data_IF_731450167669
#
_entry.id   IF_731450167669
#
_cell.length_a   1.000
_cell.length_b   1.000
_cell.length_c   1.000
_cell.angle_alpha   90.00
_cell.angle_beta   90.00
_cell.angle_gamma   90.00
#
_symmetry.space_group_name_H-M   'P 1'
#
loop_
_entity.id
_entity.type
_entity.pdbx_description
1 polymer ?
#
# COMPACT_ATOMS: atom_id res chain seq x y z
N UNK A 1 22.81 -2.76 -21.81
CA UNK A 1 22.66 -3.99 -21.07
C UNK A 1 21.81 -4.19 -20.30
N UNK A 2 20.59 -4.44 -20.23
CA UNK A 2 19.45 -4.36 -19.15
C UNK A 2 17.93 -4.42 -19.90
N UNK A 3 17.83 -5.81 -19.77
CA UNK A 3 16.74 -6.74 -19.49
C UNK A 3 16.67 -7.94 -18.92
N UNK A 4 16.99 -8.42 -17.57
CA UNK A 4 17.22 -9.47 -16.48
C UNK A 4 15.48 -9.42 -16.78
N UNK A 5 15.24 -10.57 -17.32
CA UNK A 5 13.56 -11.30 -17.15
C UNK A 5 13.26 -11.53 -15.65
N UNK A 6 12.77 -11.28 -15.27
CA UNK A 6 11.88 -11.81 -13.64
C UNK A 6 11.60 -13.10 -13.47
N UNK A 7 11.15 -13.62 -14.78
CA UNK A 7 10.43 -15.06 -14.93
C UNK A 7 11.32 -16.46 -14.62
N UNK A 8 12.91 -15.83 -14.29
CA UNK A 8 13.56 -17.01 -14.28
C UNK A 8 14.03 -17.39 -13.25
N UNK A 9 13.36 -16.83 -11.85
CA UNK A 9 13.42 -17.17 -10.31
C UNK A 9 12.95 -18.06 -9.90
N UNK A 10 11.65 -18.33 -10.17
CA UNK A 10 10.94 -19.16 -9.55
C UNK A 10 11.02 -21.05 -10.05
N UNK A 11 11.31 -20.56 -10.92
CA UNK A 11 11.93 -22.18 -12.03
C UNK A 11 13.24 -22.40 -11.71
N UNK A 12 14.31 -21.64 -11.30
CA UNK A 12 15.64 -21.75 -10.80
C UNK A 12 15.38 -22.24 -9.72
N UNK A 13 14.93 -22.13 -8.34
CA UNK A 13 14.72 -23.24 -7.33
C UNK A 13 13.86 -23.87 -7.62
N UNK A 14 12.58 -24.33 -8.34
CA UNK A 14 12.40 -25.26 -8.71
C UNK A 14 12.66 -26.44 -9.41
N UNK A 15 14.38 -26.31 -9.94
CA UNK A 15 15.14 -27.01 -10.32
C UNK A 15 15.81 -26.84 -9.62
N UNK A 16 16.23 -26.36 -8.49
CA UNK A 16 17.60 -26.53 -7.38
C UNK A 16 17.80 -27.93 -6.60
N UNK A 17 19.14 -28.17 -6.46
CA UNK A 17 19.22 -29.76 -5.86
C UNK A 17 18.44 -29.45 -4.08
N UNK A 18 18.60 -27.89 -3.73
CA UNK A 18 18.21 -28.31 -2.09
C UNK A 18 16.42 -28.13 -2.36
N UNK A 19 15.80 -27.48 -3.01
CA UNK A 19 14.55 -27.35 -3.17
C UNK A 19 14.10 -29.12 -3.21
N UNK A 20 14.78 -29.74 -4.46
CA UNK A 20 14.09 -31.02 -4.71
C UNK A 20 14.35 -32.10 -3.71
N UNK A 21 15.69 -31.92 -2.51
CA UNK A 21 15.55 -32.32 -1.42
C UNK A 21 14.73 -32.28 -0.21
N UNK A 22 14.68 -31.15 -0.15
CA UNK A 22 13.52 -30.18 0.87
C UNK A 22 12.62 -31.23 0.90
N UNK A 23 11.81 -31.24 -0.48
CA UNK A 23 10.31 -31.96 -0.93
C UNK A 23 10.48 -33.77 -0.82
N UNK A 24 11.91 -33.96 -0.82
CA UNK A 24 11.80 -35.12 -0.96
C UNK A 24 11.06 -36.28 -0.06
N UNK A 25 11.08 -36.53 1.11
CA UNK A 25 10.67 -37.23 1.89
C UNK A 25 9.33 -36.51 2.33
N UNK A 26 7.90 -36.84 3.03
CA UNK A 26 6.99 -36.96 3.30
C UNK A 26 6.79 -36.36 4.53
N UNK A 27 6.46 -35.36 5.10
CA UNK A 27 6.18 -34.59 6.33
C UNK A 27 4.96 -34.90 6.69
N UNK A 28 4.54 -34.54 7.96
CA UNK A 28 2.96 -34.71 8.14
C UNK A 28 2.19 -33.27 7.82
N UNK A 29 3.05 -31.98 7.67
CA UNK A 29 2.82 -30.78 6.79
C UNK A 29 3.31 -29.88 6.38
N UNK A 30 3.15 -30.03 4.90
CA UNK A 30 4.01 -28.59 4.41
C UNK A 30 4.00 -27.09 5.12
N UNK A 31 4.62 -26.43 5.11
CA UNK A 31 4.07 -24.95 5.53
C UNK A 31 5.10 -24.07 4.38
N UNK A 32 3.89 -23.26 4.05
CA UNK A 32 4.56 -22.49 2.82
C UNK A 32 4.69 -21.12 3.40
N UNK A 33 5.72 -20.30 3.83
CA UNK A 33 5.71 -18.38 4.29
C UNK A 33 6.32 -17.95 3.74
N UNK A 34 5.58 -16.81 2.93
CA UNK A 34 6.44 -15.93 2.17
C UNK A 34 5.23 -14.90 1.67
N UNK A 35 6.01 -13.92 0.77
CA UNK A 35 5.95 -12.89 0.13
C UNK A 35 4.90 -13.35 -1.47
N UNK A 36 3.58 -14.39 -0.82
CA UNK A 36 2.88 -15.15 -2.08
C UNK A 36 1.59 -15.03 -2.19
N UNK A 37 0.53 -14.59 -2.59
CA UNK A 37 -0.78 -14.41 -2.60
C UNK A 37 -1.78 -15.30 -2.65
N UNK A 38 -2.95 -15.59 -1.34
CA UNK A 38 -3.26 -16.72 -1.18
C UNK A 38 -4.37 -16.61 -2.26
N UNK A 39 -4.79 -16.34 -3.16
CA UNK A 39 -5.39 -16.10 -4.41
C UNK A 39 -3.98 -16.14 -5.36
N UNK A 40 -4.27 -17.96 -6.01
CA UNK A 40 -3.21 -18.21 -6.97
C UNK A 40 -4.08 -17.75 -8.09
N UNK A 41 -5.61 -17.81 -8.53
CA UNK A 41 -5.92 -17.14 -9.76
C UNK A 41 -6.66 -16.08 -9.70
N UNK A 42 -6.29 -14.88 -9.03
CA UNK A 42 -6.81 -13.63 -9.03
C UNK A 42 -6.51 -13.22 -10.48
N UNK A 43 -7.56 -12.44 -11.72
CA UNK A 43 -7.18 -12.15 -12.86
C UNK A 43 -6.19 -11.45 -13.01
N UNK A 44 -6.45 -10.77 -12.02
CA UNK A 44 -5.29 -9.31 -12.42
C UNK A 44 -3.59 -9.68 -12.04
N UNK A 45 -3.43 -10.66 -11.40
CA UNK A 45 -2.14 -11.33 -10.70
C UNK A 45 -1.17 -11.89 -12.16
N UNK A 46 -2.13 -12.09 -12.99
CA UNK A 46 -1.60 -12.73 -13.92
C UNK A 46 -1.06 -11.54 -14.81
N UNK A 47 -1.01 -10.19 -14.78
CA UNK A 47 -0.09 -8.73 -14.90
C UNK A 47 0.88 -8.50 -13.34
N UNK A 48 1.00 -8.89 -12.94
CA UNK A 48 2.54 -8.59 -11.89
C UNK A 48 3.57 -9.24 -12.14
N UNK A 49 3.63 -9.99 -13.02
CA UNK A 49 4.87 -10.69 -12.98
C UNK A 49 5.20 -11.77 -12.05
N UNK A 50 6.49 -12.04 -12.25
CA UNK A 50 7.03 -13.81 -11.65
C UNK A 50 6.99 -14.28 -10.15
N UNK A 51 7.00 -12.93 -9.43
CA UNK A 51 6.84 -13.74 -7.88
C UNK A 51 5.71 -13.83 -7.81
N UNK A 52 4.44 -13.71 -8.42
CA UNK A 52 2.90 -14.13 -8.32
C UNK A 52 2.63 -15.77 -8.93
N UNK A 53 3.85 -16.11 -9.80
CA UNK A 53 3.85 -16.89 -10.36
C UNK A 53 4.42 -18.24 -9.66
N UNK A 54 5.46 -17.71 -8.57
CA UNK A 54 6.25 -19.05 -7.51
C UNK A 54 5.10 -19.49 -6.84
N UNK A 55 4.45 -18.82 -5.95
CA UNK A 55 3.19 -19.99 -5.06
C UNK A 55 2.77 -20.93 -5.76
N UNK A 56 1.80 -20.77 -7.16
CA UNK A 56 1.08 -22.36 -7.28
C UNK A 56 2.39 -22.98 -8.31
N UNK A 57 3.60 -22.41 -8.27
CA UNK A 57 4.24 -23.72 -8.57
C UNK A 57 5.02 -24.50 -7.96
N UNK A 58 5.40 -23.71 -6.69
CA UNK A 58 5.73 -24.24 -5.55
C UNK A 58 4.74 -25.42 -5.22
N UNK A 59 3.42 -24.89 -4.88
CA UNK A 59 2.57 -25.85 -4.41
C UNK A 59 1.95 -27.29 -5.16
N UNK A 60 2.11 -27.68 -6.85
CA UNK A 60 2.19 -27.81 -7.97
C UNK A 60 3.17 -28.77 -7.31
N UNK A 61 4.22 -28.58 -7.83
CA UNK A 61 5.50 -29.03 -7.10
C UNK A 61 5.47 -29.89 -5.97
N UNK A 62 5.02 -29.55 -5.33
CA UNK A 62 4.76 -30.20 -3.79
C UNK A 62 3.79 -31.53 -3.92
N UNK A 63 2.36 -30.74 -4.41
CA UNK A 63 1.26 -32.26 -4.42
C UNK A 63 1.79 -32.71 -5.84
N UNK A 64 2.59 -32.78 -6.77
CA UNK A 64 2.97 -33.62 -7.34
C UNK A 64 3.74 -34.92 -6.71
N UNK A 65 4.34 -34.78 -5.88
CA UNK A 65 5.19 -35.94 -5.06
C UNK A 65 4.64 -36.26 -4.15
N UNK A 66 3.69 -35.37 -3.47
CA UNK A 66 2.95 -35.34 -2.24
C UNK A 66 1.63 -35.21 -2.03
N UNK A 67 0.63 -36.15 -3.10
CA UNK A 67 -0.63 -36.04 -3.00
C UNK A 67 -1.70 -36.03 -1.90
N UNK A 68 -0.95 -36.51 -0.59
CA UNK A 68 -2.05 -36.40 0.35
C UNK A 68 -1.61 -35.84 1.59
N UNK A 69 -0.37 -35.02 1.11
CA UNK A 69 0.14 -34.60 2.67
C UNK A 69 -0.17 -33.21 2.97
N UNK A 70 -0.44 -32.79 3.69
CA UNK A 70 -1.44 -30.82 3.81
C UNK A 70 -0.49 -30.21 3.29
N UNK A 71 -0.95 -29.49 2.85
CA UNK A 71 -0.70 -27.98 2.58
C UNK A 71 -0.92 -26.33 3.13
N UNK A 72 -0.29 -25.85 4.27
CA UNK A 72 -0.80 -24.61 5.16
C UNK A 72 -0.01 -23.68 4.20
N UNK A 73 -0.09 -22.65 3.63
CA UNK A 73 0.20 -21.40 3.01
C UNK A 73 0.18 -20.25 4.12
N UNK A 74 0.69 -19.80 4.32
CA UNK A 74 0.99 -17.99 4.88
C UNK A 74 1.36 -16.88 3.85
N UNK A 75 0.78 -16.45 3.42
CA UNK A 75 0.70 -15.59 2.35
C UNK A 75 0.96 -13.76 3.01
N UNK A 76 1.13 -13.26 2.13
CA UNK A 76 0.86 -11.81 1.83
C UNK A 76 1.23 -10.73 0.37
N UNK A 77 1.85 -10.04 0.62
CA UNK A 77 2.24 -8.75 -0.73
C UNK A 77 1.04 -8.11 -1.18
N UNK A 78 -0.41 -8.79 -0.71
CA UNK A 78 -1.72 -7.75 -1.58
C UNK A 78 -2.42 -6.92 -0.27
N UNK A 79 -2.26 -7.36 0.84
CA UNK A 79 -2.30 -6.31 2.00
C UNK A 79 -3.91 -6.21 2.34
N UNK A 80 -4.75 -7.74 1.81
CA UNK A 80 -5.70 -7.50 2.02
C UNK A 80 -6.57 -8.95 2.77
N UNK A 81 -6.75 -8.94 3.78
CA UNK A 81 -7.85 -10.26 4.29
C UNK A 81 -8.20 -11.39 3.21
N UNK A 82 -7.43 -12.48 3.18
CA UNK A 82 -8.00 -13.30 1.79
C UNK A 82 -7.67 -14.79 2.47
N UNK A 83 -8.36 -15.73 2.11
CA UNK A 83 -8.68 -17.02 2.15
C UNK A 83 -8.97 -18.08 0.63
N UNK A 84 -7.86 -19.26 0.00
CA UNK A 84 -8.32 -19.54 -0.48
C UNK A 84 -8.10 -21.15 -0.04
N UNK A 85 -9.25 -21.96 -0.30
CA UNK A 85 -9.06 -23.85 -0.10
C UNK A 85 -8.83 -23.99 -1.42
N UNK A 86 -7.14 -24.42 -1.59
CA UNK A 86 -6.72 -25.19 -2.91
C UNK A 86 -7.32 -26.08 -3.00
N UNK A 87 -7.49 -26.96 -2.73
CA UNK A 87 -8.09 -28.37 -2.83
C UNK A 87 -8.91 -28.98 -1.20
N UNK A 88 -9.02 -30.56 -1.25
CA UNK A 88 -9.65 -30.80 0.12
C UNK A 88 -8.18 -30.77 1.46
N UNK A 89 -7.50 -30.57 1.16
CA UNK A 89 -6.07 -30.91 2.15
C UNK A 89 -5.09 -29.82 1.79
N UNK A 90 -5.66 -28.46 1.78
CA UNK A 90 -4.62 -27.40 1.87
C UNK A 90 -5.48 -25.62 2.09
N UNK A 91 -4.63 -24.97 2.38
CA UNK A 91 -5.33 -23.76 2.65
C UNK A 91 -4.42 -22.61 2.60
N UNK A 92 -4.71 -21.72 1.80
CA UNK A 92 -3.73 -20.29 1.94
C UNK A 92 -4.69 -19.10 3.02
N UNK A 93 -3.89 -18.31 3.41
CA UNK A 93 -4.20 -17.50 4.11
C UNK A 93 -3.35 -16.08 3.63
N UNK A 94 -3.86 -14.78 3.54
CA UNK A 94 -3.51 -13.17 3.81
C UNK A 94 -3.69 -13.06 5.03
N UNK A 95 -3.27 -11.96 5.74
CA UNK A 95 -3.25 -11.41 7.20
C UNK A 95 -3.53 -10.10 6.89
N UNK A 96 -3.94 -9.34 5.91
CA UNK A 96 -3.78 -7.87 6.03
C UNK A 96 -2.59 -6.77 5.73
N UNK A 97 -2.41 -5.96 5.99
CA UNK A 97 -1.50 -5.00 6.65
C UNK A 97 -1.47 -4.44 7.49
N UNK A 98 -0.33 -3.87 7.75
CA UNK A 98 0.09 -2.65 8.80
C UNK A 98 -0.13 -2.74 10.45
N UNK A 99 -0.25 -4.31 10.86
CA UNK A 99 -0.99 -4.37 12.47
C UNK A 99 -2.23 -4.21 12.17
N UNK A 100 -3.01 -4.28 10.83
CA UNK A 100 -4.41 -3.95 11.04
C UNK A 100 -5.19 -5.26 11.55
N UNK A 101 -4.29 -6.61 11.30
CA UNK A 101 -4.84 -7.87 11.24
C UNK A 101 -3.58 -8.97 11.87
N UNK A 102 -4.74 -9.71 12.89
CA UNK A 102 -3.43 -10.40 12.88
C UNK A 102 -4.48 -12.18 12.21
N UNK A 103 -3.86 -13.44 11.32
CA UNK A 103 -4.37 -13.81 10.91
C UNK A 103 -4.57 -15.54 11.93
N UNK A 104 -5.12 -16.28 12.06
CA UNK A 104 -5.66 -17.60 12.15
C UNK A 104 -5.63 -18.32 11.63
N UNK A 105 -4.83 -19.31 11.50
CA UNK A 105 -5.74 -20.62 10.92
C UNK A 105 -5.45 -21.92 11.76
N UNK A 106 -6.50 -22.79 11.31
CA UNK A 106 -6.56 -24.22 12.61
C UNK A 106 -6.77 -25.45 11.56
N UNK A 107 -6.32 -26.33 11.73
CA UNK A 107 -6.82 -27.66 10.98
C UNK A 107 -6.26 -29.01 11.87
N UNK A 108 -7.09 -29.86 11.64
CA UNK A 108 -6.89 -31.26 12.55
C UNK A 108 -6.55 -32.05 11.29
N UNK A 109 -4.96 -32.56 11.88
CA UNK A 109 -3.96 -33.00 10.62
C UNK A 109 -4.59 -34.76 10.71
N UNK A 110 -4.40 -35.54 9.94
CA UNK A 110 -4.62 -36.98 9.73
C UNK A 110 -3.18 -37.89 9.49
N UNK A 111 -3.24 -38.74 9.61
CA UNK A 111 -2.21 -39.86 9.26
C UNK A 111 -1.47 -39.82 7.82
N UNK A 112 -2.12 -38.85 7.04
CA UNK A 112 -1.99 -38.93 5.40
C UNK A 112 -1.99 -40.01 4.56
N UNK A 113 -2.60 -40.96 5.07
CA UNK A 113 -2.80 -42.35 4.23
C UNK A 113 -4.10 -41.88 3.35
N UNK A 114 -4.79 -41.20 3.51
CA UNK A 114 -6.27 -41.45 2.88
C UNK A 114 -6.71 -40.33 2.11
N UNK A 115 -7.15 -39.93 1.37
CA UNK A 115 -7.85 -38.72 0.39
C UNK A 115 -8.80 -37.70 1.20
N UNK A 116 -8.70 -38.63 2.31
CA UNK A 116 -9.96 -38.03 3.36
C UNK A 116 -10.27 -36.15 3.27
N UNK A 117 -11.10 -35.47 3.01
CA UNK A 117 -10.92 -33.74 3.31
C UNK A 117 -10.53 -33.66 4.80
N UNK A 118 -9.33 -33.14 4.77
CA UNK A 118 -9.81 -31.90 6.03
C UNK A 118 -9.88 -30.49 6.42
N UNK A 119 -10.60 -30.34 7.27
CA UNK A 119 -11.40 -29.03 8.05
C UNK A 119 -10.55 -28.13 8.17
N UNK A 120 -10.32 -27.18 7.67
CA UNK A 120 -9.62 -26.01 8.10
C UNK A 120 -10.85 -24.69 8.63
N UNK A 121 -10.36 -24.23 9.39
CA UNK A 121 -10.88 -22.73 10.14
C UNK A 121 -9.80 -21.83 9.69
N UNK A 122 -10.77 -20.44 9.77
CA UNK A 122 -9.78 -19.31 9.81
C UNK A 122 -10.55 -18.52 10.51
N UNK A 123 -9.76 -17.33 11.12
CA UNK A 123 -9.88 -15.92 11.74
C UNK A 123 -9.55 -14.94 11.49
N UNK A 124 -9.45 -13.89 11.31
CA UNK A 124 -9.20 -12.66 10.94
C UNK A 124 -9.40 -11.57 11.95
N UNK A 125 -8.03 -11.15 13.55
CA UNK A 125 -8.72 -10.54 14.63
C UNK A 125 -7.90 -9.40 14.29
N UNK A 126 -8.90 -8.01 15.01
CA UNK A 126 -8.31 -7.18 14.80
C UNK A 126 -7.03 -7.22 16.19
N UNK A 127 -6.30 -6.45 15.69
CA UNK A 127 -5.18 -6.14 16.74
C UNK A 127 -5.27 -5.33 17.54
N UNK A 128 -6.20 -5.57 18.44
CA UNK A 128 -6.55 -4.71 19.88
C UNK A 128 -6.52 -5.32 21.42
N UNK A 129 -6.29 -4.71 22.23
CA UNK A 129 -6.34 -5.52 23.65
C UNK A 129 -7.80 -6.30 23.32
N UNK A 130 -8.78 -5.53 23.49
CA UNK A 130 -10.20 -6.18 23.85
C UNK A 130 -10.02 -7.53 23.01
N UNK A 131 -10.08 -7.91 21.70
CA UNK A 131 -9.83 -8.79 20.70
C UNK A 131 -8.97 -10.02 21.47
N UNK A 132 -7.44 -9.62 21.77
CA UNK A 132 -6.92 -10.62 22.48
C UNK A 132 -7.09 -11.12 23.97
N UNK A 133 -7.63 -9.96 24.81
CA UNK A 133 -8.32 -10.57 25.77
C UNK A 133 -9.20 -11.83 25.45
N UNK A 134 -10.27 -11.30 24.41
CA UNK A 134 -11.55 -12.33 24.36
C UNK A 134 -10.98 -13.54 24.08
N UNK A 135 -10.50 -13.52 23.02
CA UNK A 135 -9.72 -14.51 22.50
C UNK A 135 -8.87 -15.39 23.52
N UNK A 136 -8.03 -14.96 24.64
CA UNK A 136 -7.32 -15.61 25.88
C UNK A 136 -7.96 -16.08 26.92
N UNK A 137 -9.69 -15.46 27.17
CA UNK A 137 -10.50 -15.72 27.76
C UNK A 137 -9.56 -15.13 29.24
N UNK A 138 -8.60 -14.22 29.02
CA UNK A 138 -7.99 -13.38 29.62
C UNK A 138 -8.48 -12.26 30.17
N UNK A 139 -8.36 -10.72 31.25
CA UNK A 139 -8.92 -9.94 31.19
C UNK A 139 -7.83 -8.72 31.90
N UNK A 140 -7.44 -7.15 31.73
CA UNK A 140 -7.40 -6.29 31.95
C UNK A 140 -6.40 -6.49 32.95
N UNK A 141 -6.58 -7.37 34.40
CA UNK A 141 -5.81 -7.54 35.21
C UNK A 141 -4.64 -8.76 35.50
N UNK A 142 -5.03 -9.50 34.24
CA UNK A 142 -4.00 -10.72 34.48
C UNK A 142 -3.31 -10.69 32.91
N UNK A 143 -4.02 -10.13 32.38
CA UNK A 143 -3.55 -10.12 30.49
C UNK A 143 -1.90 -9.81 30.50
N UNK A 144 -1.64 -8.52 31.28
CA UNK A 144 -0.10 -8.20 30.54
C UNK A 144 0.87 -9.32 31.06
N UNK A 145 1.86 -9.72 30.35
CA UNK A 145 2.79 -10.00 30.96
C UNK A 145 4.29 -9.76 31.13
N UNK A 146 5.33 -10.48 31.78
CA UNK A 146 6.31 -8.97 32.24
C UNK A 146 6.79 -9.06 31.09
N UNK A 147 6.87 -10.10 29.94
CA UNK A 147 7.88 -9.76 28.72
C UNK A 147 6.88 -8.79 27.72
N UNK A 148 5.77 -8.93 27.67
CA UNK A 148 4.92 -8.15 27.17
C UNK A 148 5.39 -6.19 27.36
N UNK A 149 5.21 -6.30 28.81
CA UNK A 149 5.24 -4.87 29.10
C UNK A 149 6.81 -4.31 28.84
N UNK A 150 7.59 -5.56 28.78
CA UNK A 150 9.12 -4.75 28.53
C UNK A 150 9.29 -4.16 27.15
N UNK A 151 8.69 -5.23 26.07
CA UNK A 151 9.00 -4.90 24.77
C UNK A 151 8.31 -3.65 24.70
N UNK A 152 6.93 -3.42 25.38
CA UNK A 152 6.36 -1.89 25.27
C UNK A 152 7.00 -0.80 26.10
N UNK A 153 7.61 -1.08 26.75
CA UNK A 153 8.48 -0.33 27.43
C UNK A 153 10.17 0.22 26.38
N UNK A 154 10.83 -0.82 25.62
CA UNK A 154 12.01 -0.99 24.78
C UNK A 154 11.28 0.10 23.12
N UNK A 155 9.70 -0.04 22.96
CA UNK A 155 9.15 0.73 21.82
C UNK A 155 8.98 1.82 21.91
N UNK A 156 8.92 2.29 23.64
CA UNK A 156 8.55 3.41 24.01
C UNK A 156 9.65 4.72 23.60
N UNK A 157 10.83 3.80 24.46
CA UNK A 157 12.36 3.82 24.40
C UNK A 157 12.66 4.47 22.98
N UNK A 158 12.28 3.87 22.41
CA UNK A 158 12.51 3.74 20.73
C UNK A 158 12.00 4.96 20.08
N UNK A 159 10.98 4.97 20.53
CA UNK A 159 10.13 6.49 19.89
C UNK A 159 10.69 7.53 20.63
N UNK A 160 10.98 7.70 21.93
CA UNK A 160 11.49 9.06 22.25
C UNK A 160 12.73 8.99 21.88
N UNK A 161 13.82 7.99 21.53
CA UNK A 161 14.82 8.19 20.78
C UNK A 161 14.73 8.80 19.31
N UNK A 162 13.97 8.59 18.51
CA UNK A 162 13.94 8.71 17.32
C UNK A 162 12.88 10.17 16.99
N UNK A 163 13.02 10.50 18.20
CA UNK A 163 11.73 11.75 18.49
C UNK A 163 10.15 11.60 17.70
N UNK A 164 10.04 10.62 18.39
CA UNK A 164 8.98 10.27 16.65
C UNK A 164 7.38 11.03 17.42
N UNK A 165 7.30 11.47 19.11
CA UNK A 165 6.43 12.50 19.13
C UNK A 165 6.40 14.04 18.94
N UNK A 166 7.74 14.36 18.39
CA UNK A 166 7.93 15.78 17.74
C UNK A 166 6.33 16.19 16.54
N UNK A 167 6.06 17.24 17.28
CA UNK A 167 4.06 17.85 16.87
C UNK A 167 4.94 18.60 15.66
N UNK A 168 4.37 18.53 14.87
CA UNK A 168 4.09 19.49 13.57
C UNK A 168 2.98 20.21 13.63
N UNK A 169 2.15 19.93 14.32
CA UNK A 169 0.56 20.74 14.29
C UNK A 169 -0.39 20.09 14.62
N UNK A 170 -1.69 20.77 14.57
CA UNK A 170 -2.87 19.98 15.43
C UNK A 170 -3.83 19.75 14.06
N UNK A 171 -4.14 18.60 12.98
CA UNK A 171 -4.38 18.73 11.91
C UNK A 171 -6.12 19.01 12.44
N UNK A 172 -7.18 19.93 11.79
CA UNK A 172 -8.33 20.62 12.11
C UNK A 172 -9.55 19.55 11.93
N UNK A 173 -9.38 18.38 11.08
CA UNK A 173 -10.11 17.24 10.90
C UNK A 173 -9.52 16.49 10.11
N UNK A 174 -9.94 15.14 9.99
CA UNK A 174 -9.24 13.63 9.19
C UNK A 174 -9.19 14.61 7.65
N UNK A 175 -7.96 13.98 7.07
CA UNK A 175 -7.90 13.63 5.94
C UNK A 175 -7.90 12.30 5.17
N UNK A 176 -8.38 12.02 4.58
CA UNK A 176 -8.92 10.63 4.23
C UNK A 176 -8.22 10.30 2.46
N UNK A 177 -7.76 9.18 2.55
CA UNK A 177 -6.59 9.12 1.17
C UNK A 177 -8.35 8.50 -0.05
N UNK A 178 -9.02 7.61 0.67
CA UNK A 178 -10.06 6.63 0.05
C UNK A 178 -11.39 6.71 0.09
N UNK A 179 -11.75 7.60 1.71
CA UNK A 179 -12.93 7.68 1.84
C UNK A 179 -13.74 8.67 1.55
N UNK A 180 -13.22 9.55 0.83
CA UNK A 180 -13.87 10.83 0.47
C UNK A 180 -13.50 10.64 -1.38
N UNK A 181 -14.07 12.00 -2.18
CA UNK A 181 -14.07 11.75 -3.59
C UNK A 181 -12.52 12.50 -3.84
N UNK A 182 -11.97 12.36 -4.68
CA UNK A 182 -11.01 13.24 -5.36
C UNK A 182 -11.19 14.00 -6.27
N UNK A 183 -11.21 15.37 -6.55
CA UNK A 183 -10.26 16.05 -5.42
C UNK A 183 -11.63 16.78 -4.79
N UNK A 184 -11.42 16.82 -2.73
CA UNK A 184 -12.23 17.18 -2.32
C UNK A 184 -11.30 18.23 -1.02
N UNK A 185 -11.68 18.62 0.01
CA UNK A 185 -11.41 19.07 1.12
C UNK A 185 -10.83 17.99 2.10
N UNK A 186 -11.49 17.14 1.87
CA UNK A 186 -11.67 16.27 3.30
C UNK A 186 -10.27 14.91 2.76
N UNK A 187 -10.18 15.54 1.50
CA UNK A 187 -9.17 14.30 0.56
C UNK A 187 -7.41 14.30 1.12
N UNK A 188 -6.53 13.68 1.39
CA UNK A 188 -5.32 13.76 1.67
C UNK A 188 -4.53 14.00 0.96
N UNK A 189 -4.92 12.86 -0.36
CA UNK A 189 -4.39 13.39 -1.68
C UNK A 189 -4.55 14.63 -1.90
N UNK A 190 -5.87 15.69 -2.02
CA UNK A 190 -5.83 17.02 -2.24
C UNK A 190 -4.73 17.83 -1.06
N UNK A 191 -5.00 17.68 0.01
CA UNK A 191 -4.14 18.26 0.82
C UNK A 191 -2.74 18.02 0.42
N UNK A 192 -2.26 16.86 0.39
CA UNK A 192 -0.73 16.72 -0.30
C UNK A 192 -0.55 17.45 -1.62
N UNK A 193 -1.17 17.80 -2.61
CA UNK A 193 -0.74 18.16 -4.11
C UNK A 193 -1.20 19.30 -4.78
N UNK A 194 -2.74 19.81 -3.93
CA UNK A 194 -3.10 20.50 -3.72
C UNK A 194 -2.61 22.04 -3.06
N UNK A 195 -2.04 22.08 -1.76
CA UNK A 195 -1.90 22.63 -0.09
C UNK A 195 -0.98 22.26 0.00
N UNK A 196 -0.16 21.49 0.71
CA UNK A 196 1.26 21.12 1.37
C UNK A 196 2.28 21.20 0.70
N UNK A 197 2.05 20.44 -0.82
CA UNK A 197 3.59 20.32 -1.67
C UNK A 197 3.53 21.88 -2.56
N UNK A 198 3.10 22.26 -2.87
CA UNK A 198 3.10 23.90 -3.67
C UNK A 198 3.51 24.94 -2.42
N UNK A 199 3.28 24.67 -0.86
CA UNK A 199 3.52 25.64 0.07
C UNK A 199 5.37 25.45 0.38
N UNK A 200 5.49 24.14 0.25
CA UNK A 200 6.58 23.66 1.16
C UNK A 200 7.92 23.54 0.03
N UNK A 201 7.30 23.45 -0.95
CA UNK A 201 8.42 24.04 -2.61
C UNK A 201 8.66 25.20 -2.48
N UNK A 202 7.96 26.32 -2.12
CA UNK A 202 8.01 27.54 -2.25
C UNK A 202 8.90 28.61 -1.70
N UNK A 203 9.18 27.34 -0.07
CA UNK A 203 10.06 27.91 1.10
C UNK A 203 11.84 27.95 0.04
N UNK A 204 12.13 28.57 0.17
CA UNK A 204 13.75 29.34 -0.23
C UNK A 204 14.08 29.07 -1.29
N UNK A 205 13.15 28.80 -2.02
CA UNK A 205 12.81 28.76 -3.83
C UNK A 205 13.15 29.98 -4.61
N UNK A 206 14.29 30.00 -5.17
CA UNK A 206 14.65 31.18 -6.41
C UNK A 206 13.56 30.91 -7.71
N UNK A 207 12.93 29.66 -8.18
CA UNK A 207 11.80 29.30 -8.90
C UNK A 207 9.99 29.80 -8.39
N UNK A 208 9.97 30.61 -7.09
CA UNK A 208 8.75 30.06 -6.43
C UNK A 208 7.96 30.96 -7.15
N UNK A 209 8.66 32.30 -8.19
CA UNK A 209 8.09 33.13 -8.62
C UNK A 209 7.57 32.57 -10.38
N UNK A 210 8.32 31.49 -10.79
CA UNK A 210 7.52 30.78 -12.24
C UNK A 210 6.58 30.56 -11.74
N UNK A 211 5.17 30.31 -12.84
CA UNK A 211 4.13 29.47 -12.61
C UNK A 211 4.84 27.87 -12.65
N UNK A 212 4.24 27.18 -11.90
CA UNK A 212 4.37 25.48 -12.05
C UNK A 212 3.22 24.89 -12.07
N UNK A 213 3.76 23.00 -12.71
CA UNK A 213 2.51 22.46 -12.43
C UNK A 213 3.20 20.84 -12.02
N UNK A 214 2.86 20.99 -10.68
CA UNK A 214 3.55 19.31 -9.94
C UNK A 214 2.55 18.19 -9.95
N UNK A 215 3.09 17.43 -10.22
CA UNK A 215 2.88 15.97 -10.47
C UNK A 215 3.49 15.03 -9.86
N UNK A 216 2.56 14.27 -9.12
CA UNK A 216 3.15 13.32 -7.87
C UNK A 216 1.96 12.06 -8.44
N UNK A 217 2.42 10.56 -7.45
CA UNK A 217 1.68 9.83 -7.90
C UNK A 217 1.21 9.51 -6.38
N UNK A 218 -0.46 9.25 -6.43
CA UNK A 218 -1.02 8.78 -5.54
C UNK A 218 -0.66 8.04 -4.23
N UNK A 219 0.15 7.46 -4.67
CA UNK A 219 0.66 6.07 -4.20
C UNK A 219 1.46 6.50 -2.89
N UNK A 220 2.14 7.02 -3.15
CA UNK A 220 3.14 7.99 -2.20
C UNK A 220 2.95 8.29 -1.03
N UNK A 221 1.50 8.56 -0.63
CA UNK A 221 0.76 8.51 0.50
C UNK A 221 0.11 7.17 0.84
N UNK A 222 0.61 6.64 2.54
CA UNK A 222 0.71 5.35 2.62
C UNK A 222 -0.75 5.61 4.00
N UNK A 223 -0.88 6.59 4.43
CA UNK A 223 -2.12 6.74 5.37
C UNK A 223 -2.72 7.86 5.45
N UNK A 224 -4.08 7.55 6.36
CA UNK A 224 -4.68 8.79 6.89
C UNK A 224 -4.27 9.62 7.48
N UNK A 225 -4.61 11.12 7.48
CA UNK A 225 -4.06 11.93 8.73
C UNK A 225 -5.36 12.37 9.59
N UNK A 226 -5.26 11.62 10.53
CA UNK A 226 -6.59 11.96 11.87
C UNK A 226 -6.32 13.33 12.57
N UNK A 227 -7.53 13.92 12.59
CA UNK A 227 -8.22 15.88 13.54
C UNK A 227 -7.11 15.00 14.99
N UNK A 228 -6.34 16.18 15.07
CA UNK A 228 -5.89 16.26 16.13
C UNK A 228 -4.19 16.15 16.50
N UNK A 229 -3.72 15.99 17.35
CA UNK A 229 -1.89 15.86 17.32
C UNK A 229 -1.33 15.62 15.67
N UNK A 230 -0.80 16.40 14.89
CA UNK A 230 -0.11 15.54 14.04
C UNK A 230 1.74 15.43 14.35
N UNK A 231 2.01 14.52 14.57
CA UNK A 231 3.50 14.64 14.73
C UNK A 231 4.37 14.14 13.56
N UNK A 232 5.77 13.59 13.91
CA UNK A 232 6.73 13.16 13.13
C UNK A 232 6.00 11.91 13.16
N UNK A 233 5.95 10.55 14.17
CA UNK A 233 5.13 9.25 13.80
C UNK A 233 3.79 9.49 12.46
N UNK A 234 3.28 10.33 12.79
CA UNK A 234 1.90 10.24 11.80
C UNK A 234 2.56 11.42 10.25
N UNK A 235 3.46 12.25 10.23
CA UNK A 235 3.71 12.47 9.23
C UNK A 235 4.98 11.02 8.36
N UNK A 236 5.74 10.08 9.01
CA UNK A 236 6.35 8.96 8.49
C UNK A 236 5.41 7.82 8.21
N UNK A 237 3.76 8.06 8.88
CA UNK A 237 3.57 7.09 8.49
C UNK A 237 2.61 7.39 7.10
N UNK A 238 2.35 8.54 6.81
CA UNK A 238 1.21 8.95 5.76
C UNK A 238 2.22 9.31 4.23
N UNK A 239 3.29 9.61 5.00
CA UNK A 239 4.42 10.47 4.01
C UNK A 239 5.59 9.75 4.02
N UNK A 240 5.98 8.56 3.95
CA UNK A 240 7.23 7.89 4.36
C UNK A 240 8.54 8.49 2.97
N UNK A 241 8.22 8.22 1.90
CA UNK A 241 9.23 8.72 0.87
C UNK A 241 9.71 9.71 0.89
N UNK A 242 11.28 9.65 0.71
CA UNK A 242 12.56 10.88 0.32
C UNK A 242 12.42 10.97 -0.78
N UNK A 243 11.45 11.11 -1.84
CA UNK A 243 11.63 11.22 -3.01
C UNK A 243 12.01 12.62 -3.20
N UNK A 244 13.26 12.77 -3.88
CA UNK A 244 13.33 14.67 -4.40
C UNK A 244 11.97 15.29 -5.45
N UNK A 245 12.02 16.35 -5.26
CA UNK A 245 11.41 16.97 -6.79
C UNK A 245 12.18 17.68 -7.63
N UNK A 246 12.12 17.17 -8.98
CA UNK A 246 12.46 17.29 -9.80
C UNK A 246 11.84 18.23 -10.78
N UNK A 247 12.20 18.84 -12.14
CA UNK A 247 11.86 20.06 -12.32
C UNK A 247 12.27 20.49 -13.95
N UNK A 248 11.59 20.11 -14.94
CA UNK A 248 11.71 20.27 -15.96
C UNK A 248 11.18 21.82 -16.83
N UNK A 249 12.05 22.96 -17.09
CA UNK A 249 11.93 24.15 -17.37
C UNK A 249 10.96 24.54 -18.68
N UNK A 250 10.12 25.80 -18.64
CA UNK A 250 9.48 26.26 -20.56
C UNK A 250 8.78 25.31 -20.97
N UNK A 251 7.97 24.41 -20.16
CA UNK A 251 6.84 23.62 -20.87
C UNK A 251 5.96 24.20 -21.11
N UNK A 252 4.89 24.37 -22.13
CA UNK A 252 3.76 25.42 -22.40
C UNK A 252 2.41 24.43 -20.89
N UNK A 253 1.84 24.91 -20.85
CA UNK A 253 0.86 24.25 -19.65
C UNK A 253 -0.07 23.34 -20.44
N UNK A 254 -0.18 23.76 -21.62
CA UNK A 254 -0.91 22.30 -22.34
C UNK A 254 -0.19 21.32 -22.20
N UNK A 255 1.11 21.34 -22.31
CA UNK A 255 1.85 20.07 -22.24
C UNK A 255 1.77 18.98 -21.21
N UNK A 256 2.04 20.46 -19.94
CA UNK A 256 1.85 19.97 -18.82
C UNK A 256 0.77 18.90 -17.89
N UNK A 257 -0.32 19.71 -18.57
CA UNK A 257 -1.69 19.06 -18.37
C UNK A 257 -1.59 18.04 -19.26
N UNK A 258 -1.70 17.36 -20.36
CA UNK A 258 -1.66 16.72 -21.27
C UNK A 258 -0.90 15.37 -20.60
N UNK A 259 0.24 15.54 -20.47
CA UNK A 259 1.32 14.68 -19.91
C UNK A 259 1.17 13.73 -18.40
N UNK A 260 0.04 14.71 -17.63
CA UNK A 260 -1.05 13.96 -16.32
C UNK A 260 -2.06 13.78 -17.08
N UNK A 261 -2.81 13.84 -17.77
CA UNK A 261 -3.97 13.19 -18.78
C UNK A 261 -3.26 11.97 -19.22
N UNK A 262 -2.00 11.19 -20.18
CA UNK A 262 -1.60 10.21 -20.17
C UNK A 262 -0.80 9.61 -19.13
N UNK A 263 -0.38 9.73 -17.94
CA UNK A 263 -0.41 9.46 -16.92
C UNK A 263 -1.22 8.67 -16.39
N UNK A 264 -2.55 9.08 -16.24
CA UNK A 264 -3.81 8.49 -15.99
C UNK A 264 -4.34 7.86 -17.00
N UNK A 265 -3.78 7.66 -18.36
CA UNK A 265 -4.48 6.59 -18.88
C UNK A 265 -4.70 5.23 -18.98
N UNK A 266 -5.48 4.59 -18.75
CA UNK A 266 -5.63 3.20 -18.43
C UNK A 266 -4.22 2.70 -19.64
N UNK A 267 -3.40 2.10 -18.87
CA UNK A 267 -2.10 1.74 -20.06
C UNK A 267 -1.78 0.25 -19.21
N UNK A 268 -1.23 -0.56 -20.31
CA UNK A 268 -0.50 -1.50 -19.54
C UNK A 268 0.61 -1.36 -19.18
N UNK A 269 1.62 -0.59 -19.81
CA UNK A 269 2.96 0.43 -18.50
C UNK A 269 2.60 0.67 -17.49
N UNK A 270 2.03 1.88 -17.68
CA UNK A 270 1.55 2.61 -16.25
C UNK A 270 1.09 1.49 -15.51
N UNK A 271 0.61 0.82 -15.58
CA UNK A 271 0.09 -0.61 -14.64
C UNK A 271 1.55 -1.45 -14.33
N UNK A 272 1.95 -1.73 -15.18
CA UNK A 272 3.52 -2.38 -15.04
C UNK A 272 4.56 -1.56 -14.08
N UNK A 273 4.58 -0.42 -14.40
CA UNK A 273 5.33 0.63 -13.38
C UNK A 273 5.29 1.15 -11.70
N UNK A 274 3.70 1.00 -11.63
CA UNK A 274 3.13 0.72 -10.56
C UNK A 274 3.32 -0.79 -9.68
N UNK A 275 3.15 -1.59 -10.62
CA UNK A 275 3.16 -2.95 -10.57
C UNK A 275 4.77 -3.41 -10.02
N UNK A 276 5.90 -2.67 -10.65
CA UNK A 276 7.24 -3.15 -11.27
C UNK A 276 7.73 -2.65 -9.52
N UNK A 277 7.47 -1.39 -9.05
CA UNK A 277 7.41 -1.08 -8.22
C UNK A 277 6.71 -1.88 -6.88
N UNK A 278 6.64 -2.92 -6.91
CA UNK A 278 6.26 -3.66 -5.89
C UNK A 278 4.69 -3.37 -5.51
N UNK A 279 3.96 -1.90 -6.14
CA UNK A 279 2.84 -1.37 -5.22
C UNK A 279 1.65 -2.89 -6.10
N UNK A 280 0.75 -3.14 -5.68
CA UNK A 280 -0.41 -3.70 -5.49
C UNK A 280 -1.51 -3.04 -4.58
N UNK A 281 -1.14 -1.36 -5.28
CA UNK A 281 -1.95 -0.72 -4.27
C UNK A 281 -3.67 -0.94 -5.38
N UNK A 282 -3.78 -1.17 -6.59
CA UNK A 282 -4.82 -1.81 -7.39
C UNK A 282 -5.67 -2.70 -7.11
N UNK A 283 -4.92 -4.00 -6.26
CA UNK A 283 -5.64 -4.74 -5.82
C UNK A 283 -6.23 -4.77 -4.45
N UNK A 284 -5.30 -4.09 -3.78
CA UNK A 284 -6.08 -3.72 -2.13
C UNK A 284 -7.13 -2.31 -2.50
N UNK A 285 -7.42 -1.27 -3.23
CA UNK A 285 -7.90 -0.23 -3.81
C UNK A 285 -9.26 -1.38 -4.11
N UNK A 286 -9.09 -2.62 -5.52
CA UNK A 286 -10.59 -3.38 -5.81
C UNK A 286 -11.10 -3.92 -4.70
N UNK A 287 -10.60 -4.29 -3.76
CA UNK A 287 -10.90 -5.38 -2.51
C UNK A 287 -11.59 -4.11 -1.17
N UNK A 288 -11.03 -3.08 -0.98
CA UNK A 288 -12.07 -2.03 -0.48
C UNK A 288 -12.97 -1.57 -1.48
N UNK A 289 -13.36 -1.13 -2.61
CA UNK A 289 -14.18 -0.84 -3.53
C UNK A 289 -15.33 -2.28 -3.04
N UNK A 290 -14.71 -3.52 -3.35
CA UNK A 290 -16.27 -4.51 -3.56
C UNK A 290 -16.54 -4.72 -1.73
N UNK A 291 -16.00 -4.12 -0.92
CA UNK A 291 -16.51 -4.36 0.84
C UNK A 291 -16.95 -3.18 0.65
N UNK A 292 -17.14 -1.69 0.34
CA UNK A 292 -18.03 -0.55 0.46
C UNK A 292 -19.07 -0.83 -0.56
N UNK A 293 -19.17 -1.28 -1.45
CA UNK A 293 -20.53 -1.75 -2.43
C UNK A 293 -21.39 -2.40 -1.31
N UNK A 294 -20.99 -3.06 0.20
CA UNK A 294 -21.77 -3.99 0.35
C UNK A 294 -22.21 -3.27 1.47
N UNK A 295 -21.87 -2.16 1.68
CA UNK A 295 -22.28 -1.25 3.01
C UNK A 295 -23.89 -0.37 2.76
N UNK A 296 -24.61 -1.47 3.50
CA UNK A 296 -26.21 -0.85 3.22
C UNK A 296 -26.85 -0.17 4.62
N UNK A 297 -26.27 0.52 5.07
CA UNK A 297 -26.31 2.01 5.80
C UNK A 297 -26.85 1.03 7.35
N UNK A 298 -27.75 2.26 8.20
CA UNK A 298 -27.36 1.92 9.68
C UNK A 298 -27.44 0.95 10.37
N UNK A 299 -26.45 0.04 10.79
CA UNK A 299 -26.01 -0.88 12.06
C UNK A 299 -25.99 -0.03 13.12
N UNK A 300 -26.54 0.48 14.32
CA UNK A 300 -26.06 1.08 15.54
C UNK A 300 -25.27 0.50 16.27
N UNK A 301 -23.90 0.64 16.64
CA UNK A 301 -23.21 -0.25 17.44
C UNK A 301 -22.28 -1.05 16.78
N UNK A 302 -21.97 -0.72 15.60
CA UNK A 302 -20.50 -1.38 14.70
C UNK A 302 -19.63 -0.38 14.78
N UNK A 303 -18.09 -0.63 15.14
CA UNK A 303 -17.29 0.32 14.47
C UNK A 303 -16.81 0.22 12.95
N UNK A 304 -16.13 0.98 12.35
CA UNK A 304 -16.07 0.80 11.31
C UNK A 304 -14.63 0.25 10.87
N UNK A 305 -14.93 -0.98 9.85
CA UNK A 305 -13.61 -2.30 9.84
C UNK A 305 -13.82 -3.00 8.52
N UNK A 306 -13.08 -4.08 8.36
CA UNK A 306 -12.79 -4.96 7.27
C UNK A 306 -14.14 -6.01 7.18
N UNK A 307 -14.79 -6.19 6.65
CA UNK A 307 -15.95 -7.17 6.04
C UNK A 307 -15.43 -7.99 5.24
N UNK A 308 -14.90 -9.22 5.56
CA UNK A 308 -13.94 -9.65 4.26
C UNK A 308 -14.82 -10.79 3.58
N UNK A 309 -14.74 -10.89 2.70
CA UNK A 309 -15.43 -11.28 1.39
C UNK A 309 -13.89 -12.49 0.59
N UNK A 310 -13.83 -13.74 1.21
CA UNK A 310 -13.21 -14.58 0.98
C UNK A 310 -13.62 -15.92 0.17
N UNK A 311 -13.20 -16.90 -0.39
CA UNK A 311 -13.25 -17.95 -0.71
C UNK A 311 -13.47 -19.46 0.09
N UNK A 312 -13.27 -19.06 1.46
CA UNK A 312 -13.16 -20.40 2.59
C UNK A 312 -14.78 -19.71 3.21
N UNK A 313 -15.02 -20.93 3.72
CA UNK A 313 -16.52 -21.04 4.25
C UNK A 313 -16.71 -20.35 4.99
N UNK A 314 -17.81 -19.52 5.54
CA UNK A 314 -18.44 -19.21 6.83
C UNK A 314 -17.55 -17.67 6.71
N UNK A 315 -17.45 -17.07 7.94
CA UNK A 315 -17.37 -15.44 8.32
C UNK A 315 -16.10 -15.76 8.87
N UNK A 316 -14.83 -14.75 8.31
CA UNK A 316 -13.64 -14.48 8.61
C UNK A 316 -13.43 -13.93 9.72
N UNK A 317 -14.10 -12.53 9.69
CA UNK A 317 -13.62 -12.19 10.40
C UNK A 317 -14.09 -12.00 12.14
N UNK A 318 -13.35 -12.00 12.83
CA UNK A 318 -13.04 -11.93 14.46
C UNK A 318 -14.77 -11.29 14.95
N UNK A 319 -14.02 -9.50 14.62
CA UNK A 319 -15.31 -8.21 15.14
C UNK A 319 -16.17 -7.89 14.13
N UNK A 320 -17.82 -8.19 14.50
CA UNK A 320 -18.77 -7.51 13.22
C UNK A 320 -17.94 -6.34 12.98
N UNK A 321 -18.00 -5.62 11.79
CA UNK A 321 -17.99 -3.82 11.62
C UNK A 321 -18.92 -3.50 9.81
N UNK A 322 -18.79 -2.35 10.13
CA UNK A 322 -19.13 -1.47 9.29
C UNK A 322 -17.99 -1.17 8.04
N UNK A 323 -17.97 -1.86 6.94
CA UNK A 323 -17.16 -1.58 5.56
C UNK A 323 -16.97 -0.32 5.72
N UNK A 324 -15.81 0.39 5.72
CA UNK A 324 -15.41 1.38 5.18
C UNK A 324 -15.90 2.53 3.61
N UNK A 325 -16.32 3.41 3.81
CA UNK A 325 -16.58 3.57 2.24
C UNK A 325 -15.53 3.60 1.37
N UNK A 326 -15.58 3.99 0.34
CA UNK A 326 -14.05 3.73 -0.43
C UNK A 326 -15.03 4.51 -2.03
N UNK A 327 -13.74 5.44 -2.33
CA UNK A 327 -13.79 6.21 -3.22
C UNK A 327 -12.31 6.17 -4.49
N UNK A 328 -13.01 6.10 -5.77
CA UNK A 328 -11.66 5.74 -6.59
C UNK A 328 -11.33 7.36 -6.57
N UNK A 329 -9.56 6.89 -6.58
CA UNK A 329 -8.39 8.03 -6.62
C UNK A 329 -7.55 7.70 -8.13
N UNK A 330 -6.94 8.79 -8.75
CA UNK A 330 -6.02 8.93 -9.90
C UNK A 330 -4.87 8.26 -9.70
N UNK A 331 -4.31 7.20 -10.50
CA UNK A 331 -2.71 7.10 -9.66
C UNK A 331 -1.83 8.02 -9.83
N UNK A 332 -2.19 9.57 -10.75
CA UNK A 332 -1.24 10.40 -10.86
C UNK A 332 -2.05 11.60 -9.98
N UNK A 333 -2.10 12.30 -9.30
CA UNK A 333 -2.50 13.85 -9.15
C UNK A 333 -1.48 15.23 -9.40
N UNK A 334 -2.14 15.94 -9.15
CA UNK A 334 -1.37 17.62 -9.78
C UNK A 334 -2.12 18.37 -8.61
N UNK A 335 -1.41 19.20 -8.54
CA UNK A 335 -1.34 21.20 -7.92
C UNK A 335 -2.58 21.41 -8.78
N UNK A 336 -3.20 22.72 -8.16
CA UNK A 336 -4.27 23.17 -8.93
C UNK A 336 -3.27 24.04 -10.38
N UNK A 337 -3.55 24.09 -11.35
CA UNK A 337 -3.06 25.13 -12.43
C UNK A 337 -2.72 26.51 -12.16
N UNK A 338 -1.44 26.62 -12.76
CA UNK A 338 -1.90 28.23 -12.71
C UNK A 338 -2.65 29.25 -13.38
N UNK A 339 -3.29 30.20 -12.88
CA UNK A 339 -3.80 30.92 -13.40
C UNK A 339 -3.01 31.65 -14.90
N UNK A 340 -2.60 30.98 -15.52
CA UNK A 340 -2.15 31.52 -16.92
C UNK A 340 -2.55 31.10 -17.82
N UNK A 341 -2.14 31.49 -19.52
CA UNK A 341 -2.48 30.92 -20.79
C UNK A 341 -2.28 29.32 -20.52
N UNK A 342 -2.75 28.65 -21.91
CA UNK A 342 -2.42 27.38 -22.20
C UNK A 342 -1.39 27.22 -22.89
N UNK A 343 -0.67 28.52 -23.44
CA UNK A 343 0.83 28.11 -23.97
C UNK A 343 1.94 29.16 -22.98
N UNK A 344 1.73 29.56 -21.95
CA UNK A 344 2.19 29.95 -20.95
C UNK A 344 3.74 28.97 -20.35
N UNK A 345 5.01 29.18 -20.70
CA UNK A 345 6.04 28.26 -20.12
C UNK A 345 5.67 28.38 -18.91
N UNK A 346 5.75 26.63 -18.16
CA UNK A 346 5.90 26.50 -16.79
C UNK A 346 6.51 25.83 -16.16
N UNK A 347 7.11 25.82 -15.20
CA UNK A 347 7.95 24.37 -14.43
C UNK A 347 7.45 23.03 -14.17
N UNK A 348 7.43 22.25 -15.24
CA UNK A 348 6.66 20.99 -14.86
C UNK A 348 7.37 20.04 -13.58
N UNK A 349 6.78 20.31 -12.31
CA UNK A 349 7.52 19.73 -11.58
C UNK A 349 7.55 18.46 -10.82
N UNK A 350 7.93 17.61 -10.72
CA UNK A 350 7.48 15.90 -10.58
C UNK A 350 8.65 15.28 -9.07
N UNK A 351 8.16 14.21 -8.67
CA UNK A 351 8.96 13.62 -8.35
C UNK A 351 10.24 12.58 -8.79
N UNK A 352 10.87 12.18 -8.25
CA UNK A 352 11.62 11.41 -9.50
C UNK A 352 11.62 10.15 -9.73
N UNK A 353 10.82 9.35 -9.10
CA UNK A 353 9.81 8.17 -9.68
C UNK A 353 9.67 8.03 -10.71
N UNK A 354 9.10 9.20 -11.36
CA UNK A 354 8.19 9.39 -12.43
C UNK A 354 9.32 10.13 -13.88
N UNK A 355 9.97 10.13 -13.20
CA UNK A 355 11.31 10.96 -14.66
C UNK A 355 11.25 10.46 -15.61
N UNK A 356 11.75 8.88 -16.13
CA UNK A 356 11.88 8.07 -17.51
C UNK A 356 10.08 8.59 -18.01
N UNK A 357 9.15 8.27 -17.23
CA UNK A 357 7.82 8.23 -17.91
C UNK A 357 7.38 9.62 -18.05
N UNK A 358 7.54 10.58 -17.66
CA UNK A 358 7.71 11.67 -17.80
C UNK A 358 8.29 12.57 -19.41
N UNK A 359 9.45 12.20 -19.09
CA UNK A 359 10.40 12.46 -20.54
C UNK A 359 9.78 11.62 -21.63
N UNK A 360 9.46 10.72 -21.45
CA UNK A 360 9.24 9.73 -22.73
C UNK A 360 7.46 10.36 -23.16
N UNK A 361 7.11 10.81 -22.21
CA UNK A 361 5.37 11.39 -22.86
C UNK A 361 5.77 12.78 -23.00
N UNK A 362 6.71 13.25 -22.51
CA UNK A 362 6.93 14.85 -23.09
C UNK A 362 8.05 14.88 -25.11
N UNK A 363 8.43 13.65 -24.89
CA UNK A 363 9.17 13.28 -26.32
C UNK A 363 8.36 12.96 -27.43
N UNK A 364 6.93 12.71 -26.55
CA UNK A 364 6.18 11.53 -27.43
C UNK A 364 5.11 12.83 -28.19
N UNK A 365 4.81 13.59 -26.81
CA UNK A 365 3.81 15.00 -27.61
C UNK A 365 4.15 16.21 -28.14
N UNK A 366 5.72 16.13 -28.92
CA UNK A 366 6.41 16.92 -30.08
C UNK A 366 7.56 16.31 -30.04
N UNK A 367 8.18 17.29 -31.65
CA UNK A 367 9.37 17.04 -31.85
C UNK A 367 10.30 18.22 -32.07
N UNK A 368 10.07 19.00 -31.47
CA UNK A 368 11.21 20.38 -31.29
C UNK A 368 12.40 20.16 -29.96
N UNK A 369 12.04 19.29 -29.52
CA UNK A 369 13.12 19.13 -28.32
C UNK A 369 13.13 17.59 -28.08
N UNK A 370 14.35 17.40 -28.02
CA UNK A 370 14.39 15.78 -27.36
C UNK A 370 14.99 15.90 -25.89
N UNK A 371 13.93 15.63 -24.88
CA UNK A 371 13.87 15.40 -23.56
C UNK A 371 15.24 13.84 -22.73
N UNK A 372 15.42 14.60 -22.03
CA UNK A 372 16.75 13.76 -21.72
C UNK A 372 16.56 13.57 -19.90
N UNK A 373 17.39 12.75 -19.07
CA UNK A 373 17.31 13.32 -17.86
C UNK A 373 18.34 14.48 -16.89
N UNK A 374 19.30 14.95 -18.12
CA UNK A 374 19.84 16.21 -18.10
C UNK A 374 19.26 17.41 -17.78
N UNK A 375 18.06 17.20 -18.97
CA UNK A 375 16.81 18.16 -18.74
C UNK A 375 16.12 18.45 -17.28
N UNK A 376 16.26 17.59 -16.36
CA UNK A 376 15.38 17.24 -15.35
C UNK A 376 16.39 17.72 -14.14
N UNK A 377 16.39 18.97 -13.25
CA UNK A 377 16.77 19.27 -12.52
C UNK A 377 16.42 19.24 -11.27
N UNK A 378 16.79 19.53 -9.85
CA UNK A 378 16.36 19.27 -8.81
C UNK A 378 15.84 20.42 -8.31
N UNK A 379 14.03 20.84 -8.09
CA UNK A 379 13.14 21.74 -7.89
C UNK A 379 13.92 22.56 -6.47
N UNK A 380 14.05 21.80 -5.21
CA UNK A 380 13.87 22.15 -4.18
C UNK A 380 14.55 21.12 -3.02
N UNK A 381 15.36 21.68 -2.02
CA UNK A 381 15.64 20.84 -1.01
C UNK A 381 14.76 19.89 -0.07
N UNK A 382 13.62 20.36 -0.46
CA UNK A 382 12.25 19.46 0.12
C UNK A 382 12.50 18.15 -0.52
N UNK A 383 12.00 17.43 0.72
CA UNK A 383 11.62 16.01 -0.12
C UNK A 383 9.96 15.60 0.32
N UNK A 384 9.37 15.05 -0.39
CA UNK A 384 8.43 14.20 -0.44
C UNK A 384 7.90 13.99 0.71
N UNK A 385 8.84 13.16 2.05
CA UNK A 385 7.99 12.78 3.40
C UNK A 385 8.38 14.68 4.26
N UNK A 386 9.05 15.66 3.71
CA UNK A 386 8.75 16.95 4.10
C UNK A 386 7.23 17.71 4.18
N UNK A 387 6.53 17.84 3.28
CA UNK A 387 6.14 18.53 2.75
C UNK A 387 4.88 18.73 3.65
N UNK A 388 4.15 17.80 4.01
CA UNK A 388 2.75 18.00 4.76
C UNK A 388 3.56 18.30 5.73
N UNK A 389 4.67 18.42 6.82
CA UNK A 389 5.16 18.65 8.14
C UNK A 389 5.73 20.34 8.00
N UNK A 390 6.15 20.69 6.97
CA UNK A 390 6.30 22.03 6.96
C UNK A 390 5.06 22.41 6.64
N UNK A 391 4.05 22.47 5.52
CA UNK A 391 2.71 22.64 5.90
C UNK A 391 1.98 22.87 6.91
N UNK A 392 1.98 21.79 7.68
CA UNK A 392 1.08 21.54 9.16
C UNK A 392 2.15 22.76 9.96
N UNK A 393 3.14 23.13 10.35
CA UNK A 393 3.76 23.99 10.53
C UNK A 393 3.60 25.22 11.04
N UNK A 394 3.35 25.74 9.43
CA UNK A 394 2.45 27.07 9.11
C UNK A 394 1.25 27.11 9.60
N UNK A 395 0.35 26.44 8.85
CA UNK A 395 -1.27 26.47 9.13
C UNK A 395 -1.81 25.72 9.95
N UNK A 396 -1.32 24.38 10.46
CA UNK A 396 -2.13 24.22 11.74
C UNK A 396 -1.96 24.70 12.95
N UNK A 397 -1.12 25.38 13.29
CA UNK A 397 -0.55 26.48 14.86
C UNK A 397 -1.53 27.27 14.67
N UNK A 398 -2.26 27.80 14.29
CA UNK A 398 -2.97 28.78 14.93
C UNK A 398 -4.40 28.79 15.61
N UNK A 399 -4.10 28.68 16.54
CA UNK A 399 -4.86 28.66 17.86
C UNK A 399 -3.92 28.39 19.29
N UNK A 400 -2.32 28.38 19.27
CA UNK A 400 -1.74 28.57 20.33
C UNK A 400 -0.97 29.86 19.94
N UNK A 401 -1.61 30.58 20.35
CA UNK A 401 -1.22 32.36 21.01
C UNK A 401 -0.61 31.89 22.41
N UNK A 402 0.99 31.77 21.79
CA UNK A 402 1.84 31.96 22.62
C UNK A 402 1.59 33.45 23.69
#
# INVERSE_FOLDING_TARGET
MGTQLFGTLPLQLLNSIQFQNAIKDAPDLFLLAGKITASFRHPLLQLTGANHEAGPLVFDAIRKIHPLVPIMILGGHTHVRDCVQLDNRSMSLESGRYMETVGWMSAKLDDNKTKKKINFSRRYLDPNRITYEYHTSLKQSNFDTTLGKSITAGLLGIAKKFNLGYLYGTAPHDFTLTQVPYPSKDSALSLFIADAVPYALSQNNTRSKIPNFIIANSGSQRFDIYAGSFTKNDLLTASPYDDPFLYIPDIPLSQAKEVLAILNKPSLKASQIVYAAGSVDELYHNWLREMSKLNRGHDVGETLGYVTHDSCPGNGDDTPHKPLPYFDVPDFISSKPPNVSEKTPVDLVFVDFVETEIISILNSLQKVKVYSPSDAKKYSPVLLNQAIGIYAKAEWNHGRKK
#
